data_IF_829466775172
#
_entry.id   IF_829466775172
#
_cell.length_a   1.000
_cell.length_b   1.000
_cell.length_c   1.000
_cell.angle_alpha   90.00
_cell.angle_beta   90.00
_cell.angle_gamma   90.00
#
_symmetry.space_group_name_H-M   'P 1'
#
loop_
_entity.id
_entity.type
_entity.pdbx_description
1 polymer ?
#
# COMPACT_ATOMS: atom_id res chain seq x y z
N UNK A 1 2.84 17.28 -20.95
CA UNK A 1 3.04 16.01 -20.45
C UNK A 1 3.41 15.71 -19.14
N UNK A 2 3.25 14.63 -19.35
CA UNK A 2 3.50 13.91 -17.30
C UNK A 2 4.27 12.70 -17.14
N UNK A 3 4.70 12.67 -15.74
CA UNK A 3 6.16 11.76 -15.53
C UNK A 3 4.87 10.70 -14.54
N UNK A 4 5.79 9.45 -14.43
CA UNK A 4 4.70 8.45 -13.61
C UNK A 4 5.83 8.42 -12.71
N UNK A 5 6.10 8.27 -11.41
CA UNK A 5 6.64 8.20 -10.01
C UNK A 5 6.32 6.91 -9.69
N UNK A 6 6.88 6.20 -8.97
CA UNK A 6 6.94 5.34 -7.59
C UNK A 6 7.27 5.11 -6.87
N UNK A 7 6.64 5.18 -5.98
CA UNK A 7 7.03 5.36 -4.05
C UNK A 7 6.59 3.70 -3.44
N UNK A 8 7.65 2.99 -2.66
CA UNK A 8 7.53 2.24 -1.72
C UNK A 8 6.80 2.12 -0.86
N UNK A 9 5.64 1.75 -0.38
CA UNK A 9 5.38 1.54 1.07
C UNK A 9 4.97 0.28 1.98
N UNK A 10 4.91 0.56 2.84
CA UNK A 10 4.25 -0.61 3.60
C UNK A 10 3.10 -0.41 4.30
N UNK A 11 1.97 -1.55 4.98
CA UNK A 11 0.84 -0.67 5.38
C UNK A 11 0.58 -2.03 6.12
N UNK A 12 -0.49 -1.86 6.71
CA UNK A 12 -0.99 -3.47 7.46
C UNK A 12 -2.33 -2.93 8.65
N UNK A 13 -2.86 -4.31 8.08
CA UNK A 13 -4.28 -3.97 8.89
C UNK A 13 -4.52 -4.98 9.85
N UNK A 14 -5.41 -4.48 10.83
CA UNK A 14 -5.63 -6.11 11.34
C UNK A 14 -6.69 -6.98 11.29
N UNK A 15 -7.37 -6.56 9.72
CA UNK A 15 -8.77 -6.67 9.41
C UNK A 15 -8.64 -7.65 8.00
N UNK A 16 -7.62 -7.54 7.27
CA UNK A 16 -7.32 -8.20 6.12
C UNK A 16 -5.94 -7.75 5.17
N UNK A 17 -5.87 -8.12 4.01
CA UNK A 17 -5.11 -7.85 2.99
C UNK A 17 -6.06 -6.98 2.22
N UNK A 18 -6.96 -6.69 1.56
CA UNK A 18 -7.85 -5.52 1.39
C UNK A 18 -7.93 -4.61 1.88
N UNK A 19 -8.07 -4.08 3.39
CA UNK A 19 -7.76 -3.64 4.51
C UNK A 19 -6.20 -2.85 4.45
N UNK A 20 -5.14 -3.70 4.71
CA UNK A 20 -4.12 -3.54 4.33
C UNK A 20 -3.52 -2.43 3.18
N UNK A 21 -4.13 -3.28 1.84
CA UNK A 21 -4.07 -2.62 0.76
C UNK A 21 -4.57 -1.18 0.74
N UNK A 22 -5.89 -0.98 1.31
CA UNK A 22 -6.59 0.26 1.14
C UNK A 22 -5.51 1.43 2.10
N UNK A 23 -5.18 1.11 3.58
CA UNK A 23 -4.53 1.84 4.32
C UNK A 23 -3.15 2.80 3.94
N UNK A 24 -2.46 1.42 2.68
CA UNK A 24 -1.84 1.80 2.20
C UNK A 24 -2.04 2.82 1.03
N UNK A 25 -2.78 3.08 0.44
CA UNK A 25 -3.47 4.23 -0.82
C UNK A 25 -3.83 5.64 0.38
N UNK A 26 -4.68 4.66 0.89
CA UNK A 26 -4.56 6.36 2.12
C UNK A 26 -3.53 7.02 2.58
N UNK A 27 -2.92 6.33 3.10
CA UNK A 27 -1.33 6.78 3.66
C UNK A 27 -0.53 7.57 2.90
N UNK A 28 -0.48 7.30 1.46
CA UNK A 28 -0.05 7.64 0.64
C UNK A 28 -0.32 8.88 0.20
N UNK A 29 -1.69 8.69 -0.50
CA UNK A 29 -2.46 10.07 -0.37
C UNK A 29 -2.41 11.18 0.55
N UNK A 30 -1.98 11.11 1.30
CA UNK A 30 -2.01 12.49 2.46
C UNK A 30 -0.76 13.39 1.79
N UNK A 31 0.55 12.72 1.10
CA UNK A 31 1.29 13.25 0.54
C UNK A 31 1.61 13.27 -1.03
N UNK A 32 0.82 12.75 -1.51
CA UNK A 32 0.94 12.95 -3.24
C UNK A 32 -0.15 12.53 -3.76
N UNK A 33 -0.30 13.06 -4.96
CA UNK A 33 -1.49 13.07 -5.72
C UNK A 33 -1.66 12.69 -6.89
N UNK A 34 -2.62 12.65 -7.69
CA UNK A 34 -2.71 11.79 -8.72
C UNK A 34 -2.53 10.21 -8.78
N UNK A 35 -2.54 9.28 -7.84
CA UNK A 35 -1.83 8.08 -7.58
C UNK A 35 -3.16 7.52 -8.49
N UNK A 36 -2.49 6.37 -9.50
CA UNK A 36 -2.80 5.58 -10.57
C UNK A 36 -3.19 4.24 -10.03
N UNK A 37 -2.04 3.42 -9.46
CA UNK A 37 -2.39 2.43 -9.46
C UNK A 37 -1.23 1.54 -8.06
N UNK A 38 -1.63 0.94 -7.39
CA UNK A 38 -0.61 0.20 -6.96
C UNK A 38 -0.72 -1.49 -6.69
N UNK A 39 0.70 -1.59 -6.95
CA UNK A 39 1.60 -2.82 -7.08
C UNK A 39 1.58 -3.78 -5.95
N UNK A 40 1.20 -4.80 -5.60
CA UNK A 40 1.90 -5.68 -4.22
C UNK A 40 2.78 -6.19 -4.62
N UNK A 41 3.87 -6.15 -4.19
CA UNK A 41 5.06 -6.41 -4.21
C UNK A 41 5.19 -8.11 -3.28
N UNK A 42 4.70 -7.75 -2.21
CA UNK A 42 4.73 -8.55 -0.90
C UNK A 42 3.80 -8.40 -0.07
N UNK A 43 2.91 -9.92 0.53
CA UNK A 43 1.90 -9.75 1.49
C UNK A 43 2.64 -10.58 2.37
N UNK A 44 2.34 -10.51 3.34
CA UNK A 44 2.97 -11.69 5.02
C UNK A 44 1.58 -11.00 5.78
N UNK A 45 1.47 -11.94 6.79
CA UNK A 45 0.51 -11.98 7.96
C UNK A 45 1.15 -12.47 9.00
N UNK A 46 0.50 -11.79 10.10
CA UNK A 46 1.64 -12.26 11.38
C UNK A 46 0.49 -13.28 12.46
N UNK A 47 1.70 -14.01 12.91
CA UNK A 47 0.63 -15.02 13.74
C UNK A 47 1.11 -15.17 15.01
N UNK A 48 0.40 -15.46 15.60
CA UNK A 48 0.52 -15.40 17.73
C UNK A 48 -0.67 -16.65 17.76
N UNK A 49 -0.26 -17.93 18.60
CA UNK A 49 -0.81 -18.60 19.21
C UNK A 49 -1.83 -19.17 18.36
N UNK A 50 -1.27 -19.33 16.96
CA UNK A 50 -2.00 -19.95 15.43
C UNK A 50 -2.76 -19.48 15.41
N UNK A 51 -2.81 -18.08 15.16
CA UNK A 51 -3.74 -16.77 14.72
C UNK A 51 -3.16 -15.97 14.66
N UNK A 52 -3.93 -15.97 13.38
CA UNK A 52 -3.58 -14.33 12.46
C UNK A 52 -4.22 -13.35 12.93
N UNK A 53 -3.33 -12.14 13.28
CA UNK A 53 -3.77 -11.38 14.02
C UNK A 53 -3.27 -9.89 13.70
N UNK A 54 -2.36 -9.82 12.47
CA UNK A 54 -2.54 -8.58 11.50
C UNK A 54 -2.29 -8.75 10.11
N UNK A 55 -2.35 -8.09 9.21
CA UNK A 55 -1.85 -8.31 7.62
C UNK A 55 -1.05 -6.81 7.07
N UNK A 56 -0.08 -7.55 6.29
CA UNK A 56 0.73 -6.18 6.05
C UNK A 56 0.95 -6.45 4.46
N UNK A 57 1.28 -5.92 4.16
CA UNK A 57 1.48 -6.03 2.29
C UNK A 57 2.61 -4.60 2.04
N UNK A 58 3.33 -4.89 0.87
CA UNK A 58 4.36 -4.26 0.59
C UNK A 58 4.41 -4.00 -0.76
N UNK A 59 4.05 -2.34 -1.02
CA UNK A 59 3.76 -2.19 -2.15
C UNK A 59 4.63 -0.98 -3.04
N UNK A 60 4.09 -0.74 -3.78
CA UNK A 60 4.57 0.18 -5.04
C UNK A 60 3.46 0.95 -5.38
N UNK A 61 3.51 2.26 -5.18
CA UNK A 61 2.42 3.41 -6.05
C UNK A 61 3.01 4.02 -6.72
N UNK A 62 2.42 3.97 -8.15
CA UNK A 62 2.23 5.21 -8.76
C UNK A 62 1.96 5.92 -8.95
N UNK A 63 2.17 7.24 -9.36
CA UNK A 63 1.44 8.87 -9.41
C UNK A 63 1.72 9.30 -10.39
N UNK A 64 0.86 10.26 -10.83
CA UNK A 64 1.74 11.14 -11.96
C UNK A 64 2.10 12.54 -11.80
N UNK A 65 2.81 12.62 -12.05
CA UNK A 65 3.45 14.18 -11.95
C UNK A 65 3.26 15.31 -13.35
N UNK A 66 2.06 16.06 -13.03
CA UNK A 66 1.89 16.83 -14.44
C UNK A 66 2.91 18.12 -14.03
N UNK A 67 3.54 18.52 -15.65
CA UNK A 67 4.04 19.27 -15.89
C UNK A 67 3.39 20.47 -16.62
#
# INVERSE_FOLDING_TARGET
MSMVKVIEVIASSDKGFTEATENAVAEASKTVKNIKSIYIKHMNANVENNKIVSYAVNANISFEIEK
#
